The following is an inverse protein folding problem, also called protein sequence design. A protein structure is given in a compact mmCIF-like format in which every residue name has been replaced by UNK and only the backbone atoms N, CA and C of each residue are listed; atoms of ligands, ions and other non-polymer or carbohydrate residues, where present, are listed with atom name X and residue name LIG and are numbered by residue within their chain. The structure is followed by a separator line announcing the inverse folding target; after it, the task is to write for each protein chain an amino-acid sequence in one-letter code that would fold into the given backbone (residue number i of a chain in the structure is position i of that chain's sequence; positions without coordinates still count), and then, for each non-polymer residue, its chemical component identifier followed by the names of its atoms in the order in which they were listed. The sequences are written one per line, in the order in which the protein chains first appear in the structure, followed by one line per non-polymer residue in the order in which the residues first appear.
data_IF_050954174481
#
_entry.id   IF_050954174481
#
_cell.length_a   1.000
_cell.length_b   1.000
_cell.length_c   1.000
_cell.angle_alpha   90.00
_cell.angle_beta   90.00
_cell.angle_gamma   90.00
#
_symmetry.space_group_name_H-M   'P 1'
#
loop_
_entity.id
_entity.type
_entity.pdbx_description
1 polymer ?
#
# COMPACT_ATOMS: atom_id res chain seq x y z
N UNK A 1 57.08 -39.75 -10.49
CA UNK A 1 56.73 -38.29 -11.03
C UNK A 1 55.60 -37.36 -10.27
N UNK A 2 55.62 -36.37 -9.52
CA UNK A 2 54.46 -35.39 -8.98
C UNK A 2 54.36 -35.52 -7.42
N UNK A 3 55.20 -34.45 -6.70
CA UNK A 3 55.36 -33.79 -5.56
C UNK A 3 53.91 -32.57 -6.09
N UNK A 4 53.20 -32.54 -4.76
CA UNK A 4 52.55 -31.83 -4.36
C UNK A 4 52.72 -30.67 -3.40
N UNK A 5 53.17 -29.17 -4.21
CA UNK A 5 53.60 -28.43 -3.23
C UNK A 5 52.32 -27.46 -2.61
N UNK A 6 52.51 -27.34 -1.38
CA UNK A 6 51.44 -26.13 -1.00
C UNK A 6 51.42 -24.77 -0.96
N UNK A 7 50.93 -23.85 -1.17
CA UNK A 7 51.73 -22.44 -1.25
C UNK A 7 50.71 -22.00 -0.39
N UNK A 8 51.13 -20.66 0.84
CA UNK A 8 50.86 -20.19 1.70
C UNK A 8 50.30 -18.80 1.13
N UNK A 9 49.15 -17.87 1.71
CA UNK A 9 48.63 -16.90 1.45
C UNK A 9 49.60 -15.79 2.03
N UNK A 10 49.84 -14.51 0.99
CA UNK A 10 50.64 -13.44 1.51
C UNK A 10 49.52 -12.19 2.64
N UNK A 11 49.84 -11.74 3.16
CA UNK A 11 49.24 -10.72 3.88
C UNK A 11 48.81 -9.62 3.18
N UNK A 12 48.16 -8.68 2.73
CA UNK A 12 47.94 -7.64 2.13
C UNK A 12 47.73 -5.84 3.66
N UNK A 13 48.17 -5.17 3.02
CA UNK A 13 48.55 -4.34 3.78
C UNK A 13 47.70 -3.63 4.13
N UNK A 14 47.64 -2.71 5.37
CA UNK A 14 46.18 -2.48 6.37
C UNK A 14 45.89 -0.69 5.50
N UNK A 15 44.24 -0.66 5.64
CA UNK A 15 43.50 0.42 5.59
C UNK A 15 43.59 1.50 6.41
N UNK A 16 44.33 2.85 6.03
CA UNK A 16 44.33 4.07 7.20
C UNK A 16 43.14 4.56 6.72
N UNK A 17 42.78 4.93 7.65
CA UNK A 17 41.17 6.16 7.84
C UNK A 17 41.99 7.51 7.59
N UNK A 18 41.51 8.29 6.96
CA UNK A 18 41.79 10.00 7.16
C UNK A 18 40.19 10.40 8.21
N UNK A 19 41.03 11.11 9.22
CA UNK A 19 40.07 11.78 9.98
C UNK A 19 40.29 13.15 9.70
N UNK A 20 39.16 13.98 9.48
CA UNK A 20 38.74 15.30 8.94
C UNK A 20 37.68 15.39 10.06
N UNK A 21 38.08 16.48 11.04
CA UNK A 21 36.79 16.82 11.61
C UNK A 21 36.68 18.57 11.58
N UNK A 22 35.34 18.64 11.11
CA UNK A 22 35.21 19.74 10.18
C UNK A 22 33.72 20.36 11.41
N UNK A 23 33.25 21.77 11.69
CA UNK A 23 32.39 21.55 12.74
C UNK A 23 31.71 23.17 11.94
N UNK A 24 30.34 22.71 11.52
CA UNK A 24 29.80 23.92 10.83
C UNK A 24 29.37 25.14 11.74
N UNK A 25 28.99 26.24 11.65
CA UNK A 25 29.01 27.62 11.67
C UNK A 25 27.89 27.64 12.77
N UNK A 26 27.61 28.21 13.25
CA UNK A 26 26.27 28.74 14.04
C UNK A 26 25.54 30.37 13.22
N UNK A 27 24.46 29.89 12.48
CA UNK A 27 23.38 30.82 12.23
C UNK A 27 21.95 31.39 12.94
N UNK A 28 22.01 32.08 13.76
CA UNK A 28 20.63 32.73 14.40
C UNK A 28 19.97 33.42 13.60
N UNK A 29 18.72 32.94 12.97
CA UNK A 29 17.54 33.62 12.54
C UNK A 29 16.52 33.53 12.69
N UNK A 30 15.97 33.94 13.58
CA UNK A 30 14.11 33.85 14.45
C UNK A 30 13.29 33.84 13.08
N UNK A 31 12.39 33.09 13.46
CA UNK A 31 11.45 32.88 12.29
C UNK A 31 10.44 34.22 12.52
N UNK A 32 9.90 34.98 11.41
CA UNK A 32 9.10 35.65 10.76
C UNK A 32 7.54 34.99 11.34
N UNK A 33 6.48 34.96 11.49
CA UNK A 33 5.48 34.56 11.83
C UNK A 33 4.77 34.75 9.66
N UNK A 34 4.17 33.50 9.14
CA UNK A 34 3.55 34.04 8.31
C UNK A 34 1.61 34.25 8.47
N UNK A 35 1.30 34.95 7.87
CA UNK A 35 -0.22 35.02 8.56
C UNK A 35 -0.82 33.87 7.40
N UNK A 36 -1.87 32.90 8.19
CA UNK A 36 -2.66 32.28 6.86
C UNK A 36 -3.58 32.68 6.12
N UNK A 37 -3.80 32.00 5.24
CA UNK A 37 -5.20 32.68 4.31
C UNK A 37 -6.30 32.71 4.66
N UNK A 38 -7.21 33.98 4.44
CA UNK A 38 -8.40 34.01 5.07
C UNK A 38 -9.41 32.88 3.85
N UNK A 39 -10.38 32.03 4.54
CA UNK A 39 -11.76 31.67 3.25
C UNK A 39 -12.39 32.36 2.77
N UNK A 40 -12.80 32.38 1.82
CA UNK A 40 -13.82 32.87 1.34
C UNK A 40 -15.01 32.00 0.92
N UNK A 41 -16.02 33.05 0.84
CA UNK A 41 -17.28 32.21 1.36
C UNK A 41 -18.12 31.40 0.16
N UNK A 42 -18.88 30.31 0.47
CA UNK A 42 -19.69 30.12 -0.31
C UNK A 42 -21.06 30.05 -0.35
N UNK A 43 -21.36 30.59 -0.86
CA UNK A 43 -23.10 30.32 -0.57
C UNK A 43 -24.70 29.94 -0.53
N UNK A 44 -24.87 30.58 -0.14
CA UNK A 44 -26.31 30.40 0.86
C UNK A 44 -27.34 29.14 -0.26
N UNK A 45 -28.05 28.03 0.43
CA UNK A 45 -28.91 27.33 -0.33
C UNK A 45 -30.37 27.44 0.22
N UNK A 46 -31.01 27.93 0.00
CA UNK A 46 -32.53 28.20 0.81
C UNK A 46 -33.13 26.93 1.20
N UNK A 47 -33.81 26.66 2.10
CA UNK A 47 -34.60 25.80 2.32
C UNK A 47 -35.56 25.85 2.00
N UNK A 48 -36.61 24.44 1.63
CA UNK A 48 -37.63 24.88 1.22
C UNK A 48 -38.09 23.36 2.01
N UNK A 49 -39.02 23.45 3.14
CA UNK A 49 -39.96 22.52 4.06
C UNK A 49 -41.30 21.89 3.42
N UNK A 50 -41.79 20.86 3.07
CA UNK A 50 -42.92 20.33 3.09
C UNK A 50 -42.67 18.48 3.38
N UNK A 51 -43.48 18.87 4.06
CA UNK A 51 -43.79 17.49 4.58
C UNK A 51 -45.33 16.91 4.03
N UNK A 52 -45.52 15.74 3.63
CA UNK A 52 -46.72 14.84 4.45
C UNK A 52 -47.20 13.36 4.52
N UNK A 53 -47.67 13.53 5.78
CA UNK A 53 -48.32 12.17 6.33
C UNK A 53 -48.35 10.77 5.70
N UNK A 54 -48.32 9.69 6.35
CA UNK A 54 -48.21 8.26 6.42
C UNK A 54 -49.64 7.98 5.70
N UNK A 55 -49.82 6.87 5.01
CA UNK A 55 -50.70 6.25 5.73
C UNK A 55 -50.16 4.51 5.86
N UNK A 56 -50.61 3.46 6.47
CA UNK A 56 -50.25 2.40 6.74
C UNK A 56 -51.07 1.37 5.91
N UNK A 57 -49.88 0.27 5.57
CA UNK A 57 -50.42 -0.87 5.01
C UNK A 57 -49.53 -2.08 5.18
N UNK A 58 -49.85 -2.65 6.49
CA UNK A 58 -49.02 -4.48 6.37
C UNK A 58 -49.81 -5.08 5.57
N UNK A 59 -48.71 -6.19 4.64
CA UNK A 59 -49.08 -7.33 4.49
C UNK A 59 -47.78 -8.34 5.00
N UNK A 60 -49.01 -8.81 6.17
CA UNK A 60 -47.85 -10.78 6.25
C UNK A 60 -47.90 -11.16 4.57
N UNK A 61 -46.56 -11.81 4.97
CA UNK A 61 -46.04 -12.51 3.52
C UNK A 61 -45.02 -13.25 4.52
N UNK A 62 -45.51 -14.13 4.86
CA UNK A 62 -44.13 -15.46 4.87
C UNK A 62 -43.99 -16.21 3.47
N UNK A 63 -42.27 -15.15 3.21
CA UNK A 63 -41.53 -15.55 2.09
C UNK A 63 -40.49 -16.13 2.72
N UNK A 64 -40.20 -17.40 2.56
CA UNK A 64 -38.98 -18.61 2.59
C UNK A 64 -37.96 -17.46 2.63
N UNK A 65 -37.30 -17.91 4.00
CA UNK A 65 -35.82 -17.59 4.55
C UNK A 65 -35.05 -18.78 4.04
N UNK A 66 -34.90 -19.01 2.58
CA UNK A 66 -34.28 -20.12 1.61
C UNK A 66 -32.57 -19.17 0.90
N UNK A 67 -32.80 -18.49 1.01
CA UNK A 67 -31.87 -17.51 0.19
C UNK A 67 -30.54 -17.21 0.90
N UNK A 68 -30.29 -17.44 2.42
CA UNK A 68 -28.86 -17.22 3.00
C UNK A 68 -28.15 -18.10 3.58
N UNK A 69 -28.31 -19.25 2.83
CA UNK A 69 -27.86 -20.36 3.10
C UNK A 69 -27.11 -21.51 1.85
N UNK A 70 -27.13 -21.06 0.50
CA UNK A 70 -26.39 -21.41 -0.53
C UNK A 70 -25.16 -20.69 -0.68
N UNK A 71 -24.95 -19.71 0.36
CA UNK A 71 -23.74 -19.00 0.14
C UNK A 71 -22.28 -19.62 0.52
N UNK A 72 -22.57 -20.76 2.02
CA UNK A 72 -21.39 -21.10 2.31
C UNK A 72 -20.84 -22.48 1.79
N UNK A 73 -21.56 -23.07 1.35
CA UNK A 73 -21.34 -24.41 0.64
C UNK A 73 -20.57 -23.89 -0.43
N UNK A 74 -20.59 -23.09 -1.62
CA UNK A 74 -19.94 -22.34 -3.01
C UNK A 74 -18.28 -22.06 -2.68
N UNK A 75 -17.82 -22.04 -1.24
CA UNK A 75 -16.30 -21.54 -1.17
C UNK A 75 -15.70 -22.71 -0.63
N UNK A 76 -16.17 -23.74 -0.01
CA UNK A 76 -15.25 -25.00 -0.31
C UNK A 76 -14.15 -25.85 -1.06
N UNK A 77 -14.82 -25.21 -2.37
CA UNK A 77 -13.77 -25.58 -3.52
C UNK A 77 -13.38 -24.86 -4.38
N UNK A 78 -13.85 -23.34 -3.94
CA UNK A 78 -13.13 -22.25 -4.85
C UNK A 78 -11.77 -21.97 -4.69
N UNK A 79 -11.00 -21.45 -5.50
CA UNK A 79 -9.81 -21.19 -5.84
C UNK A 79 -9.72 -19.53 -5.79
N UNK A 80 -8.76 -18.61 -4.95
CA UNK A 80 -8.85 -17.39 -5.34
C UNK A 80 -7.62 -17.71 -5.88
N UNK A 81 -7.01 -16.88 -7.31
CA UNK A 81 -6.03 -16.80 -8.10
C UNK A 81 -5.34 -15.65 -7.58
N UNK A 82 -4.02 -15.33 -6.69
CA UNK A 82 -3.45 -14.15 -6.28
C UNK A 82 -2.28 -14.33 -6.73
N UNK A 83 -2.09 -12.95 -7.67
CA UNK A 83 -0.87 -12.54 -8.56
C UNK A 83 0.25 -11.58 -7.64
N UNK A 84 1.17 -11.75 -7.45
CA UNK A 84 2.15 -11.23 -6.82
C UNK A 84 3.27 -10.65 -7.45
N UNK A 85 4.05 -9.42 -6.85
CA UNK A 85 4.87 -8.99 -7.73
C UNK A 85 5.75 -8.10 -5.98
N UNK A 86 7.22 -8.75 -6.22
CA UNK A 86 7.61 -8.25 -4.36
C UNK A 86 9.07 -8.48 -5.36
N UNK A 87 9.95 -7.55 -4.92
CA UNK A 87 11.74 -7.47 -5.37
C UNK A 87 12.17 -8.58 -4.20
N UNK A 88 13.48 -8.93 -4.68
CA UNK A 88 13.68 -9.97 -3.60
C UNK A 88 14.14 -9.69 -2.03
N UNK A 89 14.47 -8.57 -1.92
CA UNK A 89 14.51 -8.33 -0.36
C UNK A 89 13.14 -8.73 0.11
N UNK A 90 11.96 -8.79 -0.66
CA UNK A 90 10.49 -8.54 0.20
C UNK A 90 10.26 -10.21 -0.07
N UNK A 91 10.97 -10.97 -0.94
CA UNK A 91 10.28 -12.18 -1.58
C UNK A 91 10.59 -13.17 -0.06
N UNK A 92 12.07 -12.89 0.73
CA UNK A 92 12.54 -13.67 1.81
C UNK A 92 11.65 -13.56 3.09
N UNK A 93 10.87 -12.34 3.15
CA UNK A 93 9.33 -12.60 4.16
C UNK A 93 8.69 -13.29 3.27
N UNK A 94 8.16 -13.33 2.26
CA UNK A 94 7.00 -13.76 1.84
C UNK A 94 6.95 -14.91 1.41
N UNK A 95 8.36 -15.95 1.22
CA UNK A 95 8.58 -16.98 1.06
C UNK A 95 7.48 -18.33 1.51
N UNK A 96 7.11 -18.01 2.74
CA UNK A 96 6.80 -19.13 3.11
C UNK A 96 5.28 -19.17 3.21
N UNK A 97 4.85 -17.94 2.96
CA UNK A 97 3.12 -17.63 2.45
C UNK A 97 2.73 -18.01 1.46
N UNK A 98 3.71 -17.65 0.43
CA UNK A 98 3.69 -18.04 -1.40
C UNK A 98 3.61 -19.39 -1.50
N UNK A 99 4.90 -20.14 -1.13
CA UNK A 99 4.85 -21.60 -0.89
C UNK A 99 4.22 -22.68 -0.01
N UNK A 100 3.40 -21.93 1.05
CA UNK A 100 2.70 -22.82 1.82
C UNK A 100 1.86 -22.01 2.31
N UNK A 101 0.20 -21.58 1.19
CA UNK A 101 -0.83 -20.98 1.96
C UNK A 101 -1.76 -21.64 2.90
N UNK A 102 -1.19 -22.79 3.42
CA UNK A 102 -2.64 -24.01 3.88
C UNK A 102 -2.37 -23.28 5.58
N UNK A 103 -1.54 -22.48 6.24
CA UNK A 103 -1.77 -22.38 7.91
C UNK A 103 -3.04 -21.75 7.82
N UNK A 104 -3.19 -21.00 6.99
CA UNK A 104 -4.86 -20.24 7.33
C UNK A 104 -5.76 -20.96 7.07
N UNK A 105 -6.29 -22.12 6.69
CA UNK A 105 -7.10 -22.78 6.35
C UNK A 105 -8.33 -22.66 7.49
N UNK A 106 -8.95 -21.19 7.50
CA UNK A 106 -10.37 -21.25 8.31
C UNK A 106 -11.44 -21.66 7.06
N UNK A 107 -12.04 -22.85 8.10
CA UNK A 107 -13.42 -23.60 7.94
C UNK A 107 -14.51 -22.62 7.13
N UNK A 108 -14.45 -23.04 5.51
CA UNK A 108 -15.61 -21.78 4.66
C UNK A 108 -14.89 -21.04 4.59
N UNK A 109 -13.51 -20.67 4.03
CA UNK A 109 -12.12 -19.78 3.24
C UNK A 109 -12.05 -20.01 1.79
N UNK A 110 -12.28 -20.04 0.84
CA UNK A 110 -11.43 -20.34 -0.32
C UNK A 110 -10.08 -20.72 -0.16
N UNK A 111 -9.70 -21.54 -1.21
CA UNK A 111 -8.24 -21.81 -0.93
C UNK A 111 -7.60 -20.92 -1.70
N UNK A 112 -6.30 -20.68 -1.35
CA UNK A 112 -5.47 -19.75 -2.34
C UNK A 112 -4.10 -20.26 -3.16
N UNK A 113 -3.93 -19.72 -4.39
CA UNK A 113 -3.39 -20.09 -5.17
C UNK A 113 -2.15 -19.29 -5.58
N UNK A 114 -0.94 -18.60 -5.11
CA UNK A 114 -0.47 -17.63 -5.81
C UNK A 114 0.54 -17.74 -6.74
N UNK A 115 0.44 -16.82 -7.75
CA UNK A 115 1.19 -16.81 -8.97
C UNK A 115 1.98 -15.64 -9.06
N UNK A 116 3.75 -16.06 -9.29
CA UNK A 116 4.40 -14.94 -9.68
C UNK A 116 4.34 -14.17 -10.97
N UNK A 117 4.26 -12.63 -10.79
CA UNK A 117 3.97 -11.95 -12.14
C UNK A 117 4.69 -11.54 -12.53
N UNK A 118 5.25 -10.96 -13.36
CA UNK A 118 6.44 -10.66 -14.16
C UNK A 118 6.04 -9.27 -15.05
N UNK A 119 6.06 -7.97 -14.41
CA UNK A 119 5.82 -6.68 -14.63
C UNK A 119 6.56 -6.37 -16.29
N UNK A 120 7.33 -7.13 -16.04
CA UNK A 120 8.18 -6.73 -17.62
C UNK A 120 6.93 -6.94 -18.95
N UNK A 121 6.08 -7.93 -18.59
CA UNK A 121 5.06 -8.39 -19.89
C UNK A 121 4.07 -8.16 -19.45
N UNK A 122 2.76 -8.27 -20.51
CA UNK A 122 1.84 -8.09 -20.25
C UNK A 122 1.05 -8.94 -19.33
N UNK A 123 0.36 -8.34 -18.45
CA UNK A 123 -0.60 -8.92 -17.35
C UNK A 123 -1.75 -9.64 -17.54
N UNK A 124 -2.32 -9.77 -18.85
CA UNK A 124 -3.74 -10.18 -19.09
C UNK A 124 -3.27 -11.90 -19.72
N UNK A 125 -1.87 -12.26 -20.15
CA UNK A 125 -1.62 -13.66 -20.42
C UNK A 125 -0.86 -14.20 -18.98
N UNK A 126 -0.60 -13.55 -17.98
CA UNK A 126 -0.88 -14.42 -16.66
C UNK A 126 -2.07 -14.25 -16.14
N UNK A 127 -3.05 -13.80 -16.24
CA UNK A 127 -4.30 -13.88 -15.76
C UNK A 127 -5.30 -14.71 -16.63
N UNK A 128 -6.54 -15.22 -16.13
CA UNK A 128 -7.27 -14.03 -14.81
C UNK A 128 -6.72 -14.28 -13.31
N UNK A 129 -6.55 -13.39 -12.82
CA UNK A 129 -6.24 -12.89 -11.38
C UNK A 129 -7.61 -12.34 -10.26
N UNK A 130 -7.90 -13.21 -9.25
CA UNK A 130 -8.84 -12.47 -8.13
C UNK A 130 -8.29 -11.23 -7.71
N UNK A 131 -7.03 -11.34 -7.19
CA UNK A 131 -6.28 -10.08 -6.98
C UNK A 131 -4.94 -9.86 -7.03
N UNK A 132 -4.36 -8.73 -6.80
CA UNK A 132 -3.23 -9.07 -6.95
C UNK A 132 -2.04 -7.73 -5.71
N UNK A 133 -1.27 -9.14 -5.09
CA UNK A 133 0.02 -8.41 -4.11
C UNK A 133 1.12 -7.65 -4.10
N UNK A 134 1.47 -6.47 -4.14
CA UNK A 134 2.64 -5.97 -4.71
C UNK A 134 3.34 -5.13 -3.38
N UNK A 135 4.89 -5.16 -3.58
CA UNK A 135 5.63 -3.98 -2.97
C UNK A 135 6.31 -3.48 -3.78
N UNK A 136 5.85 -2.16 -4.86
CA UNK A 136 6.62 -1.53 -5.83
C UNK A 136 6.52 -0.30 -5.10
N UNK A 137 7.23 0.37 -3.49
CA UNK A 137 7.15 1.28 -2.91
C UNK A 137 8.69 2.11 -3.47
N UNK A 138 9.47 1.37 -3.98
CA UNK A 138 10.39 2.06 -4.62
C UNK A 138 10.03 2.46 -6.45
N UNK A 139 9.47 1.65 -7.16
CA UNK A 139 8.45 2.50 -8.21
C UNK A 139 8.04 3.66 -8.26
N UNK A 140 7.17 3.41 -7.33
CA UNK A 140 6.40 4.50 -6.99
C UNK A 140 7.77 5.97 -6.16
N UNK A 141 8.32 5.72 -5.59
CA UNK A 141 9.90 6.41 -5.48
C UNK A 141 10.21 7.35 -6.12
N UNK A 142 10.39 6.47 -7.51
CA UNK A 142 11.49 6.45 -8.66
C UNK A 142 10.40 6.70 -10.09
N UNK A 143 9.41 6.60 -9.84
CA UNK A 143 8.17 6.58 -11.12
C UNK A 143 8.43 8.43 -12.09
N UNK A 144 8.88 9.33 -11.79
CA UNK A 144 9.60 10.33 -11.84
C UNK A 144 10.39 10.21 -13.06
N UNK A 145 11.34 9.51 -12.69
CA UNK A 145 13.04 9.49 -12.61
C UNK A 145 13.15 8.20 -13.52
N UNK A 146 12.10 7.32 -13.79
CA UNK A 146 12.99 5.86 -14.37
C UNK A 146 11.52 5.54 -14.92
N UNK A 147 11.58 5.37 -16.32
CA UNK A 147 10.68 4.82 -17.36
C UNK A 147 9.95 3.30 -16.85
N UNK A 148 10.82 2.72 -16.50
CA UNK A 148 10.73 1.27 -16.26
C UNK A 148 9.32 0.87 -15.25
N UNK A 149 9.86 1.93 -14.06
CA UNK A 149 9.23 2.21 -12.67
C UNK A 149 7.73 2.53 -13.32
N UNK A 150 7.42 3.60 -13.93
CA UNK A 150 6.52 4.29 -14.51
C UNK A 150 5.99 2.91 -15.22
N UNK A 151 6.33 2.54 -15.92
CA UNK A 151 5.84 1.47 -16.90
C UNK A 151 5.15 0.22 -16.07
N UNK A 152 5.79 -0.12 -15.07
CA UNK A 152 5.49 -1.81 -14.43
C UNK A 152 4.38 -1.14 -13.75
N UNK A 153 4.25 0.58 -12.60
CA UNK A 153 2.96 0.79 -11.91
C UNK A 153 1.86 1.24 -13.01
N UNK A 154 2.20 1.64 -14.26
CA UNK A 154 0.84 2.15 -14.92
C UNK A 154 -0.06 0.44 -15.57
N UNK A 155 1.25 -1.03 -16.05
CA UNK A 155 0.73 -1.70 -16.48
C UNK A 155 -0.37 -2.47 -15.34
N UNK A 156 -0.15 -2.31 -13.68
CA UNK A 156 -1.02 -2.56 -12.83
C UNK A 156 -2.42 -1.87 -12.55
N UNK A 157 -1.96 -0.52 -13.06
CA UNK A 157 -3.52 0.61 -12.69
C UNK A 157 -4.23 -0.10 -14.40
N UNK A 158 -3.63 -0.54 -15.65
CA UNK A 158 -4.31 -0.66 -16.49
C UNK A 158 -5.34 -1.55 -16.63
N UNK A 159 -4.20 -2.80 -15.98
CA UNK A 159 -5.07 -4.53 -15.74
C UNK A 159 -6.22 -4.17 -14.85
N UNK A 160 -5.98 -3.72 -13.61
CA UNK A 160 -7.00 -3.27 -12.63
C UNK A 160 -8.37 -2.35 -13.24
N UNK A 161 -7.94 -1.62 -14.20
CA UNK A 161 -8.79 -0.81 -14.83
C UNK A 161 -10.11 -0.87 -15.94
N UNK A 162 -9.35 -2.02 -16.56
CA UNK A 162 -9.81 -3.30 -17.27
C UNK A 162 -10.37 -4.36 -16.91
N UNK A 163 -10.09 -4.56 -15.33
CA UNK A 163 -10.69 -5.97 -14.89
C UNK A 163 -11.04 -5.13 -13.51
N UNK A 164 -11.87 -5.23 -13.82
CA UNK A 164 -12.43 -4.15 -11.87
C UNK A 164 -12.79 -4.90 -11.09
N UNK A 165 -13.37 -6.57 -11.60
CA UNK A 165 -13.48 -7.39 -10.49
C UNK A 165 -12.01 -7.97 -9.58
N UNK A 166 -11.08 -7.42 -9.83
CA UNK A 166 -9.54 -7.85 -9.60
C UNK A 166 -8.94 -7.29 -8.58
N UNK A 167 -9.07 -7.21 -7.41
CA UNK A 167 -8.50 -6.76 -6.15
C UNK A 167 -7.04 -6.41 -6.37
N UNK A 168 -6.27 -4.77 -6.42
CA UNK A 168 -5.44 -4.49 -6.47
C UNK A 168 -5.09 -3.76 -4.84
N UNK A 169 -3.80 -5.18 -4.42
CA UNK A 169 -3.58 -4.27 -2.71
C UNK A 169 -1.89 -3.57 -2.60
N UNK A 170 -1.78 -2.65 -2.64
CA UNK A 170 -2.20 -1.79 -2.65
C UNK A 170 -2.34 -0.98 -3.56
N UNK A 171 -3.56 0.29 -4.42
CA UNK A 171 -3.33 0.85 -5.61
C UNK A 171 -2.12 1.99 -5.14
N UNK A 172 -1.39 1.93 -6.38
CA UNK A 172 0.22 2.89 -6.50
C UNK A 172 -0.17 4.15 -6.01
N UNK A 173 -1.25 4.84 -6.88
CA UNK A 173 -1.86 6.07 -5.55
C UNK A 173 -1.98 6.54 -4.50
N UNK A 174 -2.28 5.23 -3.89
CA UNK A 174 -2.26 5.57 -1.97
C UNK A 174 -0.83 5.23 -1.90
N UNK A 175 -0.19 4.64 -2.50
CA UNK A 175 1.24 4.66 -1.64
C UNK A 175 2.34 5.75 -2.05
N UNK A 176 1.64 6.89 -2.79
CA UNK A 176 2.37 7.94 -3.29
C UNK A 176 2.02 8.54 -1.69
N UNK A 177 0.98 8.66 -1.17
CA UNK A 177 0.97 9.08 0.14
C UNK A 177 1.09 8.64 1.59
N UNK A 178 1.92 7.54 1.32
CA UNK A 178 2.12 6.71 2.59
C UNK A 178 3.52 6.73 2.30
N UNK A 179 4.27 7.19 1.13
CA UNK A 179 5.98 7.19 1.58
C UNK A 179 6.27 8.17 1.80
N UNK A 180 5.39 9.34 2.06
CA UNK A 180 5.74 10.66 2.79
C UNK A 180 5.48 10.39 4.62
N UNK A 181 6.58 10.79 5.33
CA UNK A 181 5.91 10.95 6.67
C UNK A 181 5.62 11.87 6.92
N UNK A 182 5.54 13.24 6.27
CA UNK A 182 5.17 14.25 5.82
C UNK A 182 3.35 14.31 5.98
N UNK A 183 3.35 13.12 5.03
CA UNK A 183 1.93 13.34 4.67
C UNK A 183 0.94 11.87 5.73
N UNK A 184 1.86 11.13 6.32
CA UNK A 184 1.42 10.02 7.04
C UNK A 184 1.05 11.08 8.55
N UNK A 185 1.77 11.31 9.20
CA UNK A 185 1.66 12.57 10.11
C UNK A 185 0.35 13.01 9.80
N UNK A 186 0.39 13.95 8.94
CA UNK A 186 -0.87 14.70 9.23
C UNK A 186 -2.47 13.83 8.80
N UNK A 187 -2.10 13.06 7.64
CA UNK A 187 -3.71 12.10 8.17
C UNK A 187 -3.50 11.38 9.71
N UNK A 188 -2.26 10.99 10.28
CA UNK A 188 -2.94 10.57 11.27
C UNK A 188 -3.61 11.96 12.46
N UNK A 189 -2.73 12.48 12.65
CA UNK A 189 -3.29 14.14 13.15
C UNK A 189 -4.49 14.29 12.65
N UNK A 190 -5.25 14.10 11.56
CA UNK A 190 -6.55 14.49 11.09
C UNK A 190 -7.42 13.60 11.83
N UNK A 191 -7.15 12.29 11.85
CA UNK A 191 -7.78 10.69 11.82
C UNK A 191 -8.50 11.19 13.43
N UNK A 192 -7.05 11.15 14.49
CA UNK A 192 -7.33 12.06 15.80
C UNK A 192 -8.20 12.34 15.95
N UNK A 193 -8.41 13.66 15.76
CA UNK A 193 -9.19 15.27 15.45
C UNK A 193 -10.80 15.00 15.41
N UNK A 194 -10.53 13.86 13.93
CA UNK A 194 -12.46 13.28 13.62
C UNK A 194 -12.50 12.50 14.51
N UNK A 195 -11.72 11.16 14.75
CA UNK A 195 -12.00 10.05 15.87
C UNK A 195 -11.19 10.19 17.15
N UNK A 196 -12.19 10.87 18.26
CA UNK A 196 -11.22 11.30 19.48
C UNK A 196 -11.48 9.87 19.81
N UNK A 197 -12.56 8.90 19.67
CA UNK A 197 -12.72 7.63 20.51
C UNK A 197 -11.93 6.71 20.01
N UNK A 198 -11.45 6.83 19.19
CA UNK A 198 -10.14 5.70 18.42
C UNK A 198 -9.02 5.49 19.28
N UNK A 199 -8.46 6.83 20.03
CA UNK A 199 -7.30 6.87 21.27
C UNK A 199 -6.22 7.02 21.05
N UNK A 200 -6.38 7.57 18.76
CA UNK A 200 -4.89 7.74 18.50
C UNK A 200 -4.08 9.01 19.03
N UNK A 201 -3.08 8.46 19.28
CA UNK A 201 -1.89 9.81 19.93
C UNK A 201 -1.00 9.70 18.69
N UNK A 202 -0.90 10.59 17.77
CA UNK A 202 0.20 10.85 16.82
C UNK A 202 1.22 11.10 17.50
N UNK A 203 2.55 10.69 17.15
CA UNK A 203 3.91 12.43 17.37
C UNK A 203 3.44 13.40 16.91
N UNK A 204 3.72 14.50 18.08
CA UNK A 204 4.23 15.98 17.11
C UNK A 204 5.53 15.57 16.48
N UNK A 205 5.03 16.25 15.11
CA UNK A 205 6.28 16.32 13.96
C UNK A 205 6.22 18.00 13.76
N UNK A 206 7.97 18.66 12.76
CA UNK A 206 7.77 19.35 12.62
C UNK A 206 7.87 19.89 11.20
N UNK A 207 7.73 20.25 10.28
CA UNK A 207 7.85 19.74 8.38
C UNK A 207 9.24 21.19 8.58
N UNK A 208 10.09 20.70 8.22
CA UNK A 208 11.63 21.32 8.18
C UNK A 208 11.12 21.70 6.78
N UNK A 209 11.45 22.74 6.13
CA UNK A 209 11.58 23.00 4.54
C UNK A 209 12.99 23.41 4.46
N UNK A 210 13.59 22.19 3.37
CA UNK A 210 14.46 22.50 3.23
C UNK A 210 14.40 22.99 1.53
N UNK A 211 14.68 24.54 1.52
CA UNK A 211 14.56 25.67 0.71
C UNK A 211 15.55 24.98 -0.29
N UNK A 212 15.71 24.83 -1.18
CA UNK A 212 16.11 24.76 -2.68
C UNK A 212 16.75 26.42 -3.13
#
# INVERSE_FOLDING_TARGET
MSSMSASTPQSGPAFQKPSSTVSPPVASSSPQRIPLPQEEDTPSSSSSSSSPSSPSSTPSSSASDEGRLRGAEAWEEAVLVVGYAFYPKKMGSMARIVQDPAPHREEGLPRLRFLPLDLEKPLDPQGPLDAILHKLTEDVLRRARCPEAARRLASLEEYVTRRPETLLVEHPRHLERIVSRATTCHVLRALALAHPEAGLRPPRYLLLDQGG
#
